data_IF_934037043200
#
_entry.id   IF_934037043200
#
_cell.length_a   1.000
_cell.length_b   1.000
_cell.length_c   1.000
_cell.angle_alpha   90.00
_cell.angle_beta   90.00
_cell.angle_gamma   90.00
#
_symmetry.space_group_name_H-M   'P 1'
#
loop_
_entity.id
_entity.type
_entity.pdbx_description
1 polymer ?
#
# COMPACT_ATOMS: atom_id res chain seq x y z
N UNK A 1 -2.01 10.37 -47.50
CA UNK A 1 -1.18 10.51 -45.98
C UNK A 1 0.40 10.90 -46.88
N UNK A 2 0.80 12.36 -46.47
CA UNK A 2 2.12 12.82 -47.13
C UNK A 2 3.13 11.81 -46.11
N UNK A 3 4.07 11.30 -46.38
CA UNK A 3 5.34 11.23 -45.88
C UNK A 3 5.93 12.40 -45.53
N UNK A 4 5.92 12.48 -44.38
CA UNK A 4 6.82 13.64 -43.92
C UNK A 4 8.46 13.70 -44.59
N UNK A 5 8.42 14.49 -45.17
CA UNK A 5 9.83 14.73 -45.75
C UNK A 5 10.83 14.92 -44.64
N UNK A 6 11.78 14.20 -44.30
CA UNK A 6 12.90 13.57 -43.35
C UNK A 6 13.67 14.91 -44.18
N UNK A 7 14.26 15.74 -43.22
CA UNK A 7 15.43 16.71 -43.32
C UNK A 7 16.29 16.59 -43.00
N UNK A 8 17.53 16.75 -42.88
CA UNK A 8 18.91 16.48 -42.02
C UNK A 8 18.81 17.72 -41.09
N UNK A 9 19.46 16.99 -39.94
CA UNK A 9 19.38 18.70 -38.78
C UNK A 9 20.39 17.47 -38.70
N UNK A 10 21.32 19.05 -37.87
CA UNK A 10 22.36 18.84 -37.58
C UNK A 10 22.77 19.39 -36.16
N UNK A 11 22.88 18.66 -35.36
CA UNK A 11 23.06 19.22 -33.50
C UNK A 11 24.89 19.34 -33.31
N UNK A 12 25.11 19.98 -32.41
CA UNK A 12 26.97 19.90 -32.28
C UNK A 12 27.22 19.77 -30.97
N UNK A 13 28.00 18.74 -30.89
CA UNK A 13 28.21 18.00 -29.67
C UNK A 13 29.95 17.65 -29.44
N UNK A 14 30.51 17.62 -28.29
CA UNK A 14 31.74 17.40 -28.16
C UNK A 14 32.06 16.12 -28.81
N UNK A 15 33.44 15.74 -28.53
CA UNK A 15 33.70 14.47 -29.83
C UNK A 15 33.54 12.98 -28.60
N UNK A 16 33.93 13.97 -26.99
CA UNK A 16 33.55 12.70 -26.58
C UNK A 16 32.51 12.02 -26.09
N UNK A 17 32.03 13.12 -25.90
CA UNK A 17 30.34 12.95 -25.65
C UNK A 17 29.40 12.00 -26.57
N UNK A 18 29.92 12.35 -27.74
CA UNK A 18 29.57 11.89 -29.10
C UNK A 18 30.21 9.96 -29.15
N UNK A 19 31.44 10.34 -28.60
CA UNK A 19 32.21 8.64 -28.67
C UNK A 19 31.02 7.45 -27.08
N UNK A 20 30.55 8.41 -26.42
CA UNK A 20 30.08 7.86 -25.38
C UNK A 20 28.44 7.69 -25.87
N UNK A 21 27.68 8.91 -26.40
CA UNK A 21 26.15 8.49 -27.07
C UNK A 21 26.65 6.94 -28.08
N UNK A 22 27.70 7.29 -29.10
CA UNK A 22 27.51 5.88 -29.87
C UNK A 22 27.46 4.33 -29.29
N UNK A 23 28.40 4.31 -27.90
CA UNK A 23 28.20 2.83 -27.38
C UNK A 23 27.22 2.90 -26.37
N UNK A 24 26.64 4.16 -26.25
CA UNK A 24 24.90 3.84 -25.42
C UNK A 24 24.32 3.10 -26.56
N UNK A 25 24.14 3.62 -27.85
CA UNK A 25 22.97 3.64 -29.30
C UNK A 25 23.56 1.86 -29.47
N UNK A 26 24.74 1.12 -29.10
CA UNK A 26 25.36 0.09 -29.12
C UNK A 26 24.42 -0.87 -28.35
N UNK A 27 25.13 -0.15 -27.18
CA UNK A 27 24.60 -1.30 -26.16
C UNK A 27 23.18 -1.69 -25.90
N UNK A 28 22.00 -0.77 -26.15
CA UNK A 28 20.53 -0.49 -26.76
C UNK A 28 20.03 -1.45 -27.85
N UNK A 29 21.28 -1.70 -28.62
CA UNK A 29 20.85 -2.08 -30.13
C UNK A 29 19.86 -1.47 -30.84
N UNK A 30 20.73 0.16 -31.04
CA UNK A 30 19.64 1.22 -31.47
C UNK A 30 20.35 1.66 -32.44
N UNK A 31 19.65 2.40 -33.38
CA UNK A 31 20.73 3.23 -34.14
C UNK A 31 20.56 4.83 -33.48
N UNK A 32 21.61 5.14 -33.79
CA UNK A 32 21.87 6.62 -33.41
C UNK A 32 20.62 7.73 -33.32
N UNK A 33 19.79 7.66 -34.11
CA UNK A 33 18.56 8.32 -34.64
C UNK A 33 17.38 7.75 -33.53
N UNK A 34 17.62 6.16 -33.49
CA UNK A 34 16.31 5.64 -32.46
C UNK A 34 16.99 5.72 -31.56
N UNK A 35 18.17 6.23 -30.84
CA UNK A 35 18.29 6.03 -29.21
C UNK A 35 17.85 7.70 -29.01
N UNK A 36 18.33 8.70 -30.20
CA UNK A 36 17.59 9.97 -29.58
C UNK A 36 16.12 10.35 -29.40
N UNK A 37 15.68 9.52 -30.37
CA UNK A 37 14.17 9.77 -30.52
C UNK A 37 13.51 9.14 -29.10
N UNK A 38 14.42 7.46 -29.05
CA UNK A 38 13.89 7.28 -27.80
C UNK A 38 13.68 7.98 -26.51
N UNK A 39 15.00 8.87 -26.68
CA UNK A 39 15.62 9.64 -25.12
C UNK A 39 14.08 10.52 -25.54
N UNK A 40 13.43 10.91 -26.11
CA UNK A 40 12.78 12.16 -26.41
C UNK A 40 11.64 11.56 -26.04
N UNK A 41 10.74 10.88 -26.54
CA UNK A 41 9.68 9.89 -26.03
C UNK A 41 9.68 9.12 -24.51
N UNK A 42 11.37 9.03 -24.09
CA UNK A 42 11.61 8.78 -22.74
C UNK A 42 11.15 9.90 -21.93
N UNK A 43 11.86 10.55 -21.73
CA UNK A 43 11.68 12.13 -20.66
C UNK A 43 10.07 12.99 -21.65
N UNK A 44 9.30 12.59 -22.34
CA UNK A 44 7.82 12.80 -22.62
C UNK A 44 6.76 12.40 -21.23
N UNK A 45 7.20 11.11 -21.73
CA UNK A 45 6.38 10.32 -21.00
C UNK A 45 6.83 10.23 -19.36
N UNK A 46 7.63 10.18 -19.08
CA UNK A 46 8.44 9.89 -17.61
C UNK A 46 8.50 10.96 -17.06
N UNK A 47 8.04 12.33 -17.55
CA UNK A 47 8.55 13.90 -17.03
C UNK A 47 10.13 13.90 -16.28
N UNK A 48 11.06 12.83 -16.56
CA UNK A 48 12.41 13.28 -15.20
C UNK A 48 13.02 14.40 -16.31
N UNK A 49 13.61 15.27 -15.44
CA UNK A 49 14.38 15.80 -15.77
C UNK A 49 16.20 15.60 -16.38
N UNK A 50 16.25 15.43 -17.61
CA UNK A 50 17.17 15.02 -18.15
C UNK A 50 18.69 15.69 -17.82
N UNK A 51 18.54 16.44 -16.59
CA UNK A 51 19.84 17.65 -15.74
C UNK A 51 19.78 17.12 -14.79
N UNK A 52 18.59 15.84 -13.87
CA UNK A 52 18.85 15.45 -13.14
C UNK A 52 19.24 13.83 -12.94
N UNK A 53 20.74 13.55 -12.80
CA UNK A 53 21.17 11.87 -12.88
C UNK A 53 20.23 11.56 -11.82
N UNK A 54 19.90 11.86 -11.17
CA UNK A 54 18.96 10.88 -9.82
C UNK A 54 17.41 11.29 -9.84
N UNK A 55 16.88 11.86 -11.14
CA UNK A 55 15.81 11.82 -11.59
C UNK A 55 14.70 10.45 -11.39
N UNK A 56 14.05 10.37 -9.89
CA UNK A 56 14.14 9.16 -9.13
C UNK A 56 13.76 7.79 -10.02
N UNK A 57 14.57 7.15 -9.75
CA UNK A 57 15.36 5.58 -10.27
C UNK A 57 13.60 5.24 -9.59
N UNK A 58 12.94 4.66 -10.25
CA UNK A 58 11.48 3.54 -10.66
C UNK A 58 11.71 2.69 -9.45
N UNK A 59 12.62 2.40 -8.57
CA UNK A 59 12.84 1.68 -7.87
C UNK A 59 13.00 2.27 -6.29
N UNK A 60 13.15 3.59 -6.10
CA UNK A 60 13.19 4.16 -4.93
C UNK A 60 11.76 4.46 -4.74
N UNK A 61 10.84 4.78 -5.88
CA UNK A 61 9.11 4.80 -5.74
C UNK A 61 8.64 3.51 -5.67
N UNK A 62 9.08 2.68 -6.02
CA UNK A 62 8.50 1.10 -5.43
C UNK A 62 8.96 0.78 -3.78
N UNK A 63 10.20 1.01 -3.59
CA UNK A 63 10.88 0.78 -1.88
C UNK A 63 9.92 2.04 -0.78
N UNK A 64 10.00 3.27 -1.13
CA UNK A 64 8.82 3.99 -0.92
C UNK A 64 6.88 3.79 -0.96
N UNK A 65 6.83 2.57 -1.98
CA UNK A 65 5.65 2.19 -1.56
C UNK A 65 5.22 0.71 -0.92
N UNK A 66 6.85 0.04 -0.73
CA UNK A 66 6.60 -1.06 -0.07
C UNK A 66 6.63 -0.53 1.15
N UNK A 67 7.26 0.25 1.34
CA UNK A 67 7.75 0.50 3.39
C UNK A 67 6.23 0.70 3.91
N UNK A 68 5.46 1.95 3.05
CA UNK A 68 4.12 2.11 3.01
C UNK A 68 3.20 1.05 3.32
N UNK A 69 2.81 0.25 2.74
CA UNK A 69 1.79 -1.26 2.23
C UNK A 69 2.20 -1.64 3.97
N UNK A 70 3.55 -2.16 4.02
CA UNK A 70 4.18 -2.71 5.07
C UNK A 70 3.90 -2.67 6.74
N UNK A 71 3.68 -0.63 6.46
CA UNK A 71 3.75 -0.15 7.57
C UNK A 71 1.87 0.06 7.67
N UNK A 72 1.09 -0.07 6.47
CA UNK A 72 -0.03 0.09 7.16
C UNK A 72 -0.86 -1.68 7.30
N UNK A 73 0.02 -2.53 6.87
CA UNK A 73 -0.40 -3.91 7.32
C UNK A 73 0.03 -3.92 9.27
N UNK A 74 0.60 -3.64 9.04
CA UNK A 74 1.34 -3.64 10.58
C UNK A 74 0.08 -2.78 11.57
N UNK A 75 0.52 -1.47 10.76
CA UNK A 75 -0.85 -1.09 11.98
C UNK A 75 -2.15 -1.63 11.78
N UNK A 76 -2.93 -2.05 10.90
CA UNK A 76 -4.05 -3.13 10.88
C UNK A 76 -4.14 -4.23 11.50
N UNK A 77 -2.98 -5.32 11.60
CA UNK A 77 -2.75 -6.02 12.44
C UNK A 77 -2.25 -5.56 14.07
N UNK A 78 -2.35 -4.82 14.58
CA UNK A 78 -1.64 -3.43 15.69
C UNK A 78 -3.16 -3.18 16.49
N UNK A 79 -4.10 -2.53 15.48
CA UNK A 79 -4.97 -1.74 16.16
C UNK A 79 -5.95 -2.46 15.68
N UNK A 80 -6.38 -3.78 14.53
CA UNK A 80 -8.17 -4.07 15.04
C UNK A 80 -7.77 -5.94 14.92
N UNK A 81 -6.77 -6.36 14.29
CA UNK A 81 -6.59 -7.54 14.19
C UNK A 81 -6.13 -8.42 15.37
N UNK A 82 -5.12 -7.88 16.11
CA UNK A 82 -4.62 -8.17 17.67
C UNK A 82 -5.92 -8.28 18.63
N UNK A 83 -6.35 -6.96 18.83
CA UNK A 83 -7.72 -6.72 19.60
C UNK A 83 -8.52 -7.75 19.53
N UNK A 84 -9.61 -7.39 18.25
CA UNK A 84 -10.33 -8.66 18.14
C UNK A 84 -9.94 -10.39 18.36
N UNK A 85 -8.78 -10.82 18.03
CA UNK A 85 -8.43 -12.21 18.73
C UNK A 85 -8.11 -12.03 20.16
N UNK A 86 -7.73 -10.87 20.49
CA UNK A 86 -7.79 -11.16 22.43
C UNK A 86 -9.50 -11.03 22.81
N UNK A 87 -9.86 -10.46 22.17
CA UNK A 87 -11.32 -10.70 22.68
C UNK A 87 -12.04 -11.88 22.25
N UNK A 88 -12.02 -12.40 21.40
CA UNK A 88 -12.47 -13.79 20.79
C UNK A 88 -11.77 -14.77 21.98
N UNK A 89 -10.39 -15.00 22.14
CA UNK A 89 -9.84 -15.48 23.02
C UNK A 89 -10.32 -15.54 24.27
N UNK A 90 -10.89 -14.31 25.17
CA UNK A 90 -11.91 -13.89 26.09
C UNK A 90 -12.65 -14.42 26.60
N UNK A 91 -13.86 -14.31 25.25
CA UNK A 91 -14.82 -14.85 25.38
C UNK A 91 -14.95 -15.98 25.19
N UNK A 92 -14.14 -16.81 24.61
CA UNK A 92 -13.73 -18.32 24.44
C UNK A 92 -13.61 -19.00 25.78
N UNK A 93 -12.55 -18.06 26.79
CA UNK A 93 -12.48 -18.21 27.84
C UNK A 93 -13.47 -18.35 29.02
N UNK A 94 -14.16 -17.10 28.82
CA UNK A 94 -15.35 -17.14 29.29
C UNK A 94 -16.30 -18.34 29.24
N UNK A 95 -16.60 -18.87 27.96
CA UNK A 95 -17.25 -20.07 27.57
C UNK A 95 -17.16 -21.37 27.88
N UNK A 96 -15.94 -21.37 28.37
CA UNK A 96 -15.34 -22.67 28.39
C UNK A 96 -15.16 -22.98 29.86
N UNK A 97 -14.82 -21.59 30.64
CA UNK A 97 -15.45 -22.00 32.03
C UNK A 97 -16.75 -22.11 32.43
N UNK A 98 -17.42 -23.31 32.70
CA UNK A 98 -18.49 -23.54 32.92
C UNK A 98 -19.56 -22.66 33.01
N UNK A 99 -20.00 -21.77 31.79
CA UNK A 99 -20.79 -20.94 31.89
C UNK A 99 -22.07 -21.15 32.63
N UNK A 100 -22.97 -20.86 34.30
CA UNK A 100 -24.06 -21.60 34.80
C UNK A 100 -24.99 -21.41 33.81
N UNK A 101 -25.63 -23.01 33.47
CA UNK A 101 -26.69 -22.85 32.67
C UNK A 101 -27.84 -22.03 32.45
N UNK A 102 -27.86 -21.42 33.79
CA UNK A 102 -28.50 -19.92 33.71
C UNK A 102 -27.30 -18.57 33.91
N UNK A 103 -26.67 -18.03 32.89
CA UNK A 103 -26.50 -16.34 32.95
C UNK A 103 -27.27 -15.66 33.92
N UNK A 104 -26.81 -15.56 35.13
CA UNK A 104 -27.63 -14.82 35.61
C UNK A 104 -27.20 -12.61 35.47
N UNK A 105 -28.65 -12.39 35.31
CA UNK A 105 -28.37 -11.08 34.52
C UNK A 105 -27.70 -10.23 35.48
N UNK A 106 -27.64 -10.55 36.90
CA UNK A 106 -25.76 -9.75 37.07
C UNK A 106 -25.03 -9.81 36.69
N UNK A 107 -24.82 -10.98 36.27
CA UNK A 107 -23.38 -11.36 35.62
C UNK A 107 -23.26 -11.17 34.06
N UNK A 108 -24.15 -11.02 33.15
CA UNK A 108 -24.55 -9.82 32.40
C UNK A 108 -24.22 -8.46 32.42
N UNK A 109 -24.64 -8.09 33.44
CA UNK A 109 -24.39 -6.67 33.54
C UNK A 109 -22.55 -6.29 34.00
N UNK A 110 -22.77 -6.84 34.95
CA UNK A 110 -20.79 -7.04 35.08
C UNK A 110 -20.10 -6.95 33.82
N UNK A 111 -20.41 -8.06 32.73
CA UNK A 111 -19.56 -7.82 31.63
C UNK A 111 -19.83 -6.61 31.11
N UNK A 112 -21.13 -6.51 30.48
CA UNK A 112 -21.42 -5.29 30.01
C UNK A 112 -21.03 -3.93 30.85
N UNK A 113 -20.50 -4.05 31.81
CA UNK A 113 -20.13 -2.46 32.86
C UNK A 113 -18.58 -2.76 32.54
N UNK A 114 -17.82 -3.76 32.59
CA UNK A 114 -16.66 -3.83 32.10
C UNK A 114 -15.73 -3.59 30.42
N UNK A 115 -16.68 -3.54 29.85
CA UNK A 115 -16.65 -3.51 28.29
C UNK A 115 -16.20 -1.52 28.22
N UNK A 116 -14.65 -1.16 28.09
CA UNK A 116 -14.76 0.39 28.05
C UNK A 116 -15.43 0.25 27.13
N UNK A 117 -16.21 2.26 26.91
CA UNK A 117 -16.99 2.41 26.02
C UNK A 117 -16.16 2.76 24.22
N UNK A 118 -15.16 2.61 24.37
CA UNK A 118 -14.73 2.41 22.91
C UNK A 118 -14.92 0.79 22.20
N UNK A 119 -15.28 -0.04 23.21
CA UNK A 119 -15.73 -1.34 22.61
C UNK A 119 -17.54 -1.51 22.36
N UNK A 120 -17.58 -0.70 22.83
CA UNK A 120 -19.51 -0.85 23.12
C UNK A 120 -19.62 -0.38 21.34
N UNK A 121 -19.68 -1.09 20.02
CA UNK A 121 -20.50 -1.26 18.90
C UNK A 121 -21.91 -1.56 18.59
N UNK A 122 -22.47 -0.76 17.90
CA UNK A 122 -23.65 -0.74 17.84
C UNK A 122 -24.27 -2.29 17.71
N UNK A 123 -23.41 -3.30 17.13
CA UNK A 123 -23.51 -4.78 16.98
C UNK A 123 -23.46 -4.93 18.43
N UNK A 124 -22.17 -5.00 19.34
CA UNK A 124 -22.29 -5.24 20.57
C UNK A 124 -23.48 -5.17 21.55
N UNK A 125 -23.88 -3.92 21.54
CA UNK A 125 -25.50 -2.95 21.69
C UNK A 125 -26.77 -4.27 21.70
N UNK A 126 -26.62 -4.48 20.53
CA UNK A 126 -27.42 -5.61 19.68
C UNK A 126 -27.67 -7.16 20.82
N UNK A 127 -26.32 -7.44 20.90
CA UNK A 127 -26.63 -8.74 20.78
C UNK A 127 -26.60 -8.81 22.60
N UNK A 128 -26.06 -7.75 22.76
CA UNK A 128 -26.03 -7.63 24.73
C UNK A 128 -27.23 -7.51 25.20
N UNK A 129 -28.32 -6.82 24.35
CA UNK A 129 -29.32 -6.60 24.09
C UNK A 129 -30.89 -7.86 23.96
N UNK A 130 -30.17 -8.42 23.51
CA UNK A 130 -30.67 -10.10 23.33
C UNK A 130 -30.11 -10.90 23.95
N UNK A 131 -29.28 -10.81 24.05
CA UNK A 131 -28.26 -11.81 25.63
C UNK A 131 -29.60 -11.41 26.84
N UNK A 132 -29.83 -10.35 27.17
CA UNK A 132 -30.83 -9.67 28.17
C UNK A 132 -31.99 -10.53 28.33
N UNK A 133 -33.07 -10.18 27.14
CA UNK A 133 -33.58 -11.05 26.44
C UNK A 133 -34.07 -12.18 26.83
N UNK A 134 -33.69 -12.99 26.96
CA UNK A 134 -33.05 -14.21 26.96
C UNK A 134 -32.99 -14.84 28.16
N UNK A 135 -32.42 -14.63 29.37
CA UNK A 135 -32.59 -14.04 30.76
C UNK A 135 -33.77 -14.15 31.43
N UNK A 136 -35.14 -13.15 30.58
CA UNK A 136 -35.90 -12.93 31.43
C UNK A 136 -36.95 -13.76 31.25
#
# INVERSE_FOLDING_TARGET
MEKSKEKDKQILISADLFAEFERMADSYDLSKKGLLEAMIFYFKATHADPRDPQADNPTDAIKALDKRLVSFIRQQENELLRPMSDDIKLLLQLVSQDLPKTLRQSQIKTIGGAFKPEFQTERFRAVYEELMKKTN
#
